data_IF_345100889492
#
_entry.id   IF_345100889492
#
_cell.length_a   1.000
_cell.length_b   1.000
_cell.length_c   1.000
_cell.angle_alpha   90.00
_cell.angle_beta   90.00
_cell.angle_gamma   90.00
#
_symmetry.space_group_name_H-M   'P 1'
#
loop_
_entity.id
_entity.type
_entity.pdbx_description
1 polymer ?
#
# COMPACT_ATOMS: atom_id res chain seq x y z
N UNK A 1 9.72 2.14 -2.84
CA UNK A 1 9.59 1.16 -1.97
C UNK A 1 10.96 0.04 -2.25
N UNK A 2 11.62 -0.63 -0.64
CA UNK A 2 12.12 -1.56 -1.01
C UNK A 2 11.43 -2.69 -0.72
N UNK A 3 11.49 -3.91 -1.16
CA UNK A 3 10.96 -5.11 -0.67
C UNK A 3 11.12 -5.44 0.61
N UNK A 4 10.67 -5.74 1.45
CA UNK A 4 10.60 -6.33 3.01
C UNK A 4 10.44 -5.34 4.35
N UNK A 5 10.61 -3.73 3.78
CA UNK A 5 10.14 -3.04 4.56
C UNK A 5 8.52 -2.77 5.01
N UNK A 6 8.17 -2.43 6.49
CA UNK A 6 6.80 -2.29 6.15
C UNK A 6 6.20 -1.16 5.72
N UNK A 7 4.95 -1.98 4.97
CA UNK A 7 3.87 -0.70 4.28
C UNK A 7 3.52 0.27 4.97
N UNK A 8 3.62 0.22 6.67
CA UNK A 8 3.06 1.47 7.69
C UNK A 8 4.33 2.38 7.42
N UNK A 9 5.49 2.06 7.30
CA UNK A 9 6.63 2.88 7.37
C UNK A 9 6.78 3.88 6.17
N UNK A 10 6.09 3.06 4.75
CA UNK A 10 6.27 3.54 4.06
C UNK A 10 5.03 5.09 3.61
N UNK A 11 4.09 4.59 4.43
CA UNK A 11 2.48 5.40 4.47
C UNK A 11 2.67 6.58 5.57
N UNK A 12 3.78 6.05 6.87
CA UNK A 12 3.71 7.39 7.44
C UNK A 12 5.30 8.36 7.13
N UNK A 13 6.39 7.99 5.87
CA UNK A 13 7.13 8.95 5.03
C UNK A 13 6.21 9.55 4.17
N UNK A 14 5.41 8.83 3.43
CA UNK A 14 4.53 9.31 2.87
C UNK A 14 3.55 10.72 3.21
N UNK A 15 2.62 10.49 4.28
CA UNK A 15 1.80 11.12 4.74
C UNK A 15 3.00 12.68 5.42
N UNK A 16 4.28 12.62 5.67
CA UNK A 16 5.04 13.35 6.27
C UNK A 16 5.42 14.32 5.16
N UNK A 17 5.90 13.77 3.68
CA UNK A 17 6.27 14.55 2.56
C UNK A 17 4.71 15.40 2.11
N UNK A 18 3.45 15.07 2.42
CA UNK A 18 2.72 15.58 2.24
C UNK A 18 2.26 16.80 3.27
N UNK A 19 2.24 16.44 4.32
CA UNK A 19 2.15 17.67 4.83
C UNK A 19 3.61 18.55 4.88
N UNK A 20 4.39 18.49 4.77
CA UNK A 20 5.84 19.11 3.90
C UNK A 20 5.27 19.96 3.11
N UNK A 21 4.94 19.66 2.21
CA UNK A 21 4.61 19.79 0.74
C UNK A 21 3.18 20.94 1.89
N UNK A 22 2.27 20.36 1.84
CA UNK A 22 0.91 21.83 2.74
C UNK A 22 1.96 22.50 3.39
N UNK A 23 2.80 22.83 3.94
CA UNK A 23 3.26 23.81 4.97
C UNK A 23 4.15 24.34 4.22
N UNK A 24 4.33 24.55 2.97
CA UNK A 24 4.66 25.64 1.76
C UNK A 24 3.40 25.99 0.66
N UNK A 25 2.44 25.97 1.07
CA UNK A 25 1.22 26.11 0.67
C UNK A 25 1.11 25.15 -0.41
N UNK A 26 1.89 23.75 -0.86
CA UNK A 26 1.37 22.76 -2.12
C UNK A 26 0.15 22.06 -1.32
N UNK A 27 -0.86 22.47 -2.07
CA UNK A 27 -2.00 21.10 -2.04
C UNK A 27 -1.70 19.94 -3.06
N UNK A 28 -1.88 18.88 -3.33
CA UNK A 28 -1.90 17.80 -3.89
C UNK A 28 -3.42 17.21 -3.83
N UNK A 29 -4.24 17.16 -4.45
CA UNK A 29 -5.50 16.61 -4.54
C UNK A 29 -5.31 14.90 -3.76
N UNK A 30 -7.02 14.40 -3.14
CA UNK A 30 -6.38 13.36 -2.61
C UNK A 30 -6.35 12.17 -3.96
N UNK A 31 -6.74 12.43 -4.46
CA UNK A 31 -6.39 11.30 -6.34
C UNK A 31 -5.53 11.42 -6.59
N UNK A 32 -4.89 12.55 -7.27
CA UNK A 32 -3.20 12.43 -7.23
C UNK A 32 -2.07 12.02 -6.20
N UNK A 33 -2.95 12.07 -4.87
CA UNK A 33 -1.91 11.58 -3.36
C UNK A 33 -2.14 9.73 -3.52
N UNK A 34 -3.24 9.91 -4.29
CA UNK A 34 -3.48 8.22 -4.40
C UNK A 34 -2.70 7.60 -5.13
N UNK A 35 -2.37 8.21 -6.70
CA UNK A 35 -1.98 7.77 -7.74
C UNK A 35 -0.09 7.76 -7.26
N UNK A 36 -0.20 8.24 -6.62
CA UNK A 36 1.60 8.74 -6.35
C UNK A 36 1.71 7.85 -5.57
N UNK A 37 1.18 7.03 -4.44
CA UNK A 37 1.01 6.42 -4.02
C UNK A 37 1.50 5.17 -4.28
N UNK A 38 0.16 4.68 -5.34
CA UNK A 38 0.27 3.82 -6.07
C UNK A 38 1.95 3.47 -7.05
N UNK A 39 2.49 4.77 -7.53
CA UNK A 39 3.11 4.51 -8.58
C UNK A 39 4.49 4.09 -7.06
N UNK A 40 4.98 4.56 -6.13
CA UNK A 40 5.98 4.13 -5.07
C UNK A 40 5.78 2.70 -4.42
N UNK A 41 4.97 2.35 -4.59
CA UNK A 41 4.50 0.87 -4.52
C UNK A 41 5.80 -0.19 -5.74
N UNK A 42 6.13 -1.28 -4.88
CA UNK A 42 7.11 -2.55 -5.21
C UNK A 42 6.39 -3.38 -6.49
N UNK A 43 7.37 -3.69 -7.22
CA UNK A 43 6.70 -4.68 -8.57
C UNK A 43 6.03 -5.68 -8.06
N UNK A 44 6.28 -5.74 -6.69
CA UNK A 44 5.57 -7.09 -6.01
C UNK A 44 3.82 -7.02 -6.08
N UNK A 45 3.59 -5.67 -6.21
CA UNK A 45 2.30 -4.84 -5.83
C UNK A 45 1.64 -4.50 -7.22
N UNK A 46 2.52 -4.73 -8.17
CA UNK A 46 1.67 -4.02 -9.60
C UNK A 46 0.35 -4.89 -9.57
N UNK A 47 0.16 -6.25 -9.59
CA UNK A 47 -1.05 -6.91 -9.81
C UNK A 47 -2.54 -6.69 -8.77
N UNK A 48 -1.72 -6.18 -7.40
CA UNK A 48 -2.49 -5.64 -6.59
C UNK A 48 -2.88 -4.09 -7.27
N UNK A 49 -2.21 -3.03 -7.76
CA UNK A 49 -2.67 -1.49 -8.19
C UNK A 49 -3.68 -1.82 -9.67
N UNK A 50 -3.16 -3.06 -10.39
CA UNK A 50 -3.89 -3.21 -11.45
C UNK A 50 -5.44 -3.85 -10.70
N UNK A 51 -5.64 -4.61 -9.77
CA UNK A 51 -6.88 -5.09 -9.53
C UNK A 51 -7.61 -4.25 -8.75
N UNK A 52 -6.84 -3.38 -7.67
CA UNK A 52 -7.29 -2.11 -7.40
C UNK A 52 -7.91 -0.98 -8.13
N UNK A 53 -7.34 -0.73 -9.13
CA UNK A 53 -7.67 0.37 -10.38
C UNK A 53 -8.83 0.06 -11.13
N UNK A 54 -9.01 -1.43 -11.23
CA UNK A 54 -10.42 -2.01 -11.82
C UNK A 54 -11.42 -1.62 -11.66
N UNK A 55 -12.25 -0.99 -13.02
CA UNK A 55 -13.18 -0.17 -12.65
C UNK A 55 -13.73 0.50 -11.91
N UNK A 56 -12.91 1.36 -11.28
CA UNK A 56 -12.59 2.52 -10.83
C UNK A 56 -12.40 3.62 -11.49
N UNK A 57 -13.45 4.27 -11.12
CA UNK A 57 -13.45 5.88 -11.99
C UNK A 57 -12.93 6.87 -11.12
N UNK A 58 -13.06 6.63 -9.63
CA UNK A 58 -11.96 7.37 -8.89
C UNK A 58 -11.25 6.58 -7.82
N UNK A 59 -10.58 7.25 -7.60
CA UNK A 59 -9.44 6.55 -6.01
C UNK A 59 -9.16 7.84 -4.99
N UNK A 60 -8.86 7.25 -3.78
CA UNK A 60 -9.05 8.16 -2.94
C UNK A 60 -7.72 7.67 -1.97
N UNK A 61 -7.09 8.26 -1.31
CA UNK A 61 -5.77 8.11 -0.68
C UNK A 61 -6.10 7.20 0.62
N UNK A 62 -7.51 7.04 1.22
CA UNK A 62 -7.88 6.21 2.25
C UNK A 62 -8.57 5.00 2.28
N UNK A 63 -8.90 4.96 0.39
CA UNK A 63 -8.66 3.46 -0.15
C UNK A 63 -7.46 3.18 -0.31
N UNK A 64 -6.40 3.83 -0.94
CA UNK A 64 -5.77 3.20 -0.81
C UNK A 64 -4.55 2.80 0.57
N UNK A 65 -4.91 3.70 1.30
CA UNK A 65 -4.06 3.13 2.38
C UNK A 65 -4.61 1.67 3.33
N UNK A 66 -6.24 1.42 2.98
CA UNK A 66 -6.94 0.31 3.88
C UNK A 66 -6.52 -0.54 3.05
N UNK A 67 -6.28 -0.20 1.81
CA UNK A 67 -6.52 -1.61 0.89
C UNK A 67 -4.91 -2.16 1.13
N UNK A 68 -3.68 -1.53 1.15
CA UNK A 68 -2.45 -1.53 1.21
C UNK A 68 -2.14 -2.26 2.74
N UNK A 69 -3.01 -1.47 3.68
CA UNK A 69 -3.02 -2.47 5.14
C UNK A 69 -3.73 -3.98 5.24
N UNK A 70 -4.67 -3.75 4.28
CA UNK A 70 -5.31 -5.41 4.56
C UNK A 70 -4.59 -6.31 3.44
N UNK A 71 -3.79 -6.20 1.99
CA UNK A 71 -3.29 -6.74 1.58
C UNK A 71 -1.53 -6.83 3.19
N UNK A 72 -1.30 -6.36 3.21
CA UNK A 72 -0.05 -6.82 4.62
C UNK A 72 -0.32 -7.21 5.39
N UNK A 73 -1.38 -7.22 5.90
CA UNK A 73 -2.12 -7.85 6.75
C UNK A 73 -2.19 -9.27 6.45
N UNK A 74 -2.85 -9.52 5.03
CA UNK A 74 -3.22 -11.07 4.48
C UNK A 74 -1.59 -11.52 4.28
N UNK A 75 -0.82 -11.13 4.08
CA UNK A 75 0.54 -11.39 3.66
C UNK A 75 1.47 -12.03 4.55
N UNK A 76 0.95 -11.23 6.15
CA UNK A 76 1.45 -11.10 7.33
C UNK A 76 0.87 -13.03 8.00
N UNK A 77 -0.63 -12.56 7.50
CA UNK A 77 -1.33 -14.02 7.96
C UNK A 77 -0.80 -15.38 7.13
N UNK A 78 -0.58 -15.40 5.97
CA UNK A 78 -0.08 -16.47 5.36
C UNK A 78 1.15 -16.99 5.51
N UNK A 79 2.02 -16.06 6.22
CA UNK A 79 2.97 -16.73 6.66
C UNK A 79 3.04 -17.35 8.04
N UNK A 80 2.30 -17.17 8.73
CA UNK A 80 2.13 -17.96 10.12
C UNK A 80 1.35 -19.23 9.96
N UNK A 81 0.81 -19.60 8.44
CA UNK A 81 0.11 -20.80 8.58
C UNK A 81 0.59 -21.95 7.94
N UNK A 82 1.75 -21.57 8.06
CA UNK A 82 2.86 -22.89 6.89
C UNK A 82 3.90 -23.79 8.20
N UNK A 83 2.86 -23.75 9.26
CA UNK A 83 3.75 -25.06 10.50
C UNK A 83 3.09 -25.43 11.14
N UNK A 84 2.31 -26.37 10.07
CA UNK A 84 1.28 -27.62 10.19
C UNK A 84 0.91 -28.48 9.52
N UNK A 85 1.72 -29.61 8.71
CA UNK A 85 1.44 -30.61 7.92
C UNK A 85 1.82 -31.49 7.64
N UNK A 86 3.13 -31.65 8.69
CA UNK A 86 4.48 -32.65 8.65
C UNK A 86 3.13 -34.49 8.16
N UNK A 87 3.35 -34.92 6.82
CA UNK A 87 2.39 -36.06 6.50
C UNK A 87 3.56 -37.25 6.97
N UNK A 88 3.84 -37.49 7.78
CA UNK A 88 4.46 -38.48 8.47
C UNK A 88 3.58 -39.73 7.83
N UNK A 89 4.18 -40.40 6.75
CA UNK A 89 3.56 -42.18 6.18
C UNK A 89 4.88 -42.99 7.16
#
# INVERSE_FOLDING_TARGET
MTEGTLVKTHLDEFNSIIMDLKNIDIKIESEDQAIIMLCFLPLSYDTFVDTFLYGKDSISLDDVSNALKSKALKSFLNSKTGKNTTYEL
#
